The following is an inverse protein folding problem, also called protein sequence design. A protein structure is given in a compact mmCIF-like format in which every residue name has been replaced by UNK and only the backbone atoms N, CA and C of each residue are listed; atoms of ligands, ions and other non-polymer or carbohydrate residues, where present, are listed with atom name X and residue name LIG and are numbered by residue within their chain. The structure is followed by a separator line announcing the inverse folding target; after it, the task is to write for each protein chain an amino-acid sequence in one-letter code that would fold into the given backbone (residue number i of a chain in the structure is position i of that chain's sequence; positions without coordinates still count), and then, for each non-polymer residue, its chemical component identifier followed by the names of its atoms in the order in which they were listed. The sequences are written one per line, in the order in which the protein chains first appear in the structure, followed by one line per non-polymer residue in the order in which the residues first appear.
data_IF_783370155389
#
_entry.id   IF_783370155389
#
_cell.length_a   1.000
_cell.length_b   1.000
_cell.length_c   1.000
_cell.angle_alpha   90.00
_cell.angle_beta   90.00
_cell.angle_gamma   90.00
#
_symmetry.space_group_name_H-M   'P 1'
#
loop_
_entity.id
_entity.type
_entity.pdbx_description
1 polymer ?
#
# COMPACT_ATOMS: atom_id res chain seq x y z
N UNK A 1 9.10 12.10 -1.75
CA UNK A 1 8.18 11.79 -0.67
C UNK A 1 7.89 12.82 0.37
N UNK A 2 6.45 13.06 1.38
CA UNK A 2 6.15 13.92 1.94
C UNK A 2 5.59 13.07 3.12
N UNK A 3 5.65 13.43 4.28
CA UNK A 3 5.56 12.41 5.64
C UNK A 3 5.15 13.86 6.52
N UNK A 4 3.91 13.14 7.21
CA UNK A 4 3.37 14.02 8.52
C UNK A 4 3.36 13.17 9.89
N UNK A 5 3.87 13.64 10.74
CA UNK A 5 4.04 13.25 12.10
C UNK A 5 2.63 13.95 12.73
N UNK A 6 1.84 13.13 13.31
CA UNK A 6 1.03 13.96 14.35
C UNK A 6 1.12 13.10 15.68
N UNK A 7 1.37 13.99 16.64
CA UNK A 7 1.49 13.47 18.23
C UNK A 7 1.59 14.73 19.18
N UNK A 8 1.25 14.61 20.23
CA UNK A 8 0.63 15.88 21.19
C UNK A 8 1.87 15.63 22.13
N UNK A 9 2.89 14.41 21.96
CA UNK A 9 4.01 14.52 22.24
C UNK A 9 5.04 14.75 21.46
N UNK A 10 5.76 16.18 21.24
CA UNK A 10 6.79 16.75 20.77
C UNK A 10 8.21 16.21 20.84
N UNK A 11 8.77 15.83 21.89
CA UNK A 11 9.65 14.93 22.62
C UNK A 11 10.04 13.48 21.64
N UNK A 12 8.59 12.73 21.93
CA UNK A 12 8.65 11.62 20.73
C UNK A 12 8.66 12.17 19.45
N UNK A 13 8.40 12.79 18.66
CA UNK A 13 7.86 12.99 17.59
C UNK A 13 9.23 13.16 16.77
N UNK A 14 10.00 14.41 17.79
CA UNK A 14 11.81 14.10 17.68
C UNK A 14 12.60 13.11 17.73
N UNK A 15 12.56 12.43 18.25
CA UNK A 15 12.60 11.14 18.64
C UNK A 15 12.34 9.80 17.03
N UNK A 16 11.33 10.03 17.07
CA UNK A 16 10.81 9.22 15.46
C UNK A 16 11.05 9.59 14.06
N UNK A 17 11.38 11.04 14.19
CA UNK A 17 11.62 12.04 12.99
C UNK A 17 13.19 11.43 12.98
N UNK A 18 13.87 11.14 14.33
CA UNK A 18 15.58 10.84 14.03
C UNK A 18 15.67 9.14 13.47
N UNK A 19 14.79 8.53 13.56
CA UNK A 19 15.26 7.42 13.19
C UNK A 19 14.08 6.63 12.09
N UNK A 20 13.35 7.83 11.63
CA UNK A 20 12.77 7.61 10.54
C UNK A 20 13.98 8.13 9.33
N UNK A 21 14.54 9.06 9.38
CA UNK A 21 15.68 9.88 9.09
C UNK A 21 16.99 8.67 8.43
N UNK A 22 17.02 7.86 9.52
CA UNK A 22 17.88 6.57 9.70
C UNK A 22 18.07 5.69 7.80
N UNK A 23 16.63 5.60 7.55
CA UNK A 23 16.66 5.07 6.43
C UNK A 23 16.75 5.66 5.02
N UNK A 24 17.52 5.11 4.03
CA UNK A 24 17.96 5.87 3.08
C UNK A 24 16.58 6.32 2.39
N UNK A 25 15.28 5.63 2.14
CA UNK A 25 14.04 6.21 1.15
C UNK A 25 13.67 7.25 2.13
N UNK A 26 13.78 7.57 3.80
CA UNK A 26 13.27 8.55 3.64
C UNK A 26 14.22 9.99 4.44
N UNK A 27 15.91 9.65 3.86
CA UNK A 27 17.05 10.83 3.90
C UNK A 27 16.25 12.12 3.35
N UNK A 28 15.74 12.03 2.08
CA UNK A 28 15.64 13.14 1.28
C UNK A 28 14.15 13.30 1.78
N UNK A 29 13.26 12.70 2.08
CA UNK A 29 11.69 13.00 2.82
C UNK A 29 11.30 14.27 3.21
N UNK A 30 10.45 15.31 3.18
CA UNK A 30 10.15 16.16 3.74
C UNK A 30 8.88 16.07 4.85
N UNK A 31 9.56 16.07 6.20
CA UNK A 31 8.62 15.95 7.38
C UNK A 31 8.09 16.73 7.84
N UNK A 32 6.91 17.01 8.23
CA UNK A 32 5.97 17.92 8.60
C UNK A 32 5.72 17.69 9.99
N UNK A 33 5.69 18.13 11.05
CA UNK A 33 5.28 17.55 12.40
C UNK A 33 3.76 18.70 12.70
N UNK A 34 3.24 17.91 13.58
CA UNK A 34 2.21 18.22 13.90
C UNK A 34 1.71 17.85 15.56
N UNK A 35 1.31 19.06 16.26
CA UNK A 35 1.14 18.95 18.02
C UNK A 35 -0.74 18.49 18.12
N UNK A 36 -1.26 18.12 16.87
CA UNK A 36 -2.66 17.61 17.03
C UNK A 36 -3.95 17.45 15.71
N UNK A 37 -4.39 16.60 16.01
CA UNK A 37 -5.28 15.80 14.48
C UNK A 37 -5.85 17.16 14.11
N UNK A 38 -6.59 18.33 14.68
CA UNK A 38 -7.06 19.38 13.78
C UNK A 38 -6.04 20.04 12.85
N UNK A 39 -4.77 20.45 13.49
CA UNK A 39 -3.58 21.12 12.69
C UNK A 39 -3.17 20.05 11.17
N UNK A 40 -3.13 18.47 11.56
CA UNK A 40 -2.78 18.05 10.50
C UNK A 40 -4.23 18.21 9.56
N UNK A 41 -5.05 17.39 9.68
CA UNK A 41 -6.54 17.70 9.18
C UNK A 41 -6.59 19.25 8.37
N UNK A 42 -6.57 20.23 8.96
CA UNK A 42 -6.23 22.00 8.39
C UNK A 42 -5.39 21.72 7.46
N UNK A 43 -4.57 21.37 7.71
CA UNK A 43 -3.17 21.26 5.87
C UNK A 43 -3.35 20.53 5.24
N UNK A 44 -3.90 19.13 5.27
CA UNK A 44 -5.02 18.36 4.35
C UNK A 44 -5.50 19.08 3.37
N UNK A 45 -7.11 19.44 4.00
CA UNK A 45 -8.04 20.75 3.47
C UNK A 45 -7.33 21.67 2.68
N UNK A 46 -6.55 22.52 3.54
CA UNK A 46 -5.99 23.22 2.49
C UNK A 46 -4.69 22.87 1.23
N UNK A 47 -4.84 21.60 0.68
CA UNK A 47 -4.07 21.12 -0.34
C UNK A 47 -3.23 20.58 -0.07
N UNK A 48 -2.12 20.46 0.82
CA UNK A 48 -1.13 19.96 1.52
C UNK A 48 -1.52 18.32 1.06
N UNK A 49 -0.55 17.83 0.71
CA UNK A 49 -0.39 16.20 0.04
C UNK A 49 0.39 15.67 0.87
N UNK A 50 0.68 14.27 1.17
CA UNK A 50 1.18 13.28 2.13
C UNK A 50 1.39 12.03 1.79
N UNK A 51 2.06 11.49 1.57
CA UNK A 51 2.29 9.99 1.07
C UNK A 51 2.33 9.27 2.41
N UNK A 52 2.82 9.44 3.53
CA UNK A 52 3.23 8.70 4.88
C UNK A 52 2.29 9.73 5.93
N UNK A 53 1.52 8.67 7.23
CA UNK A 53 1.02 9.78 7.83
C UNK A 53 1.52 8.44 8.93
N UNK A 54 2.74 9.22 10.20
CA UNK A 54 2.50 8.70 11.37
C UNK A 54 1.33 9.46 12.49
N UNK A 55 0.45 8.86 12.99
CA UNK A 55 -0.47 9.16 13.84
C UNK A 55 -0.61 8.43 15.44
N UNK A 56 0.03 9.76 16.32
CA UNK A 56 -0.24 8.83 17.83
C UNK A 56 -2.14 8.67 17.93
N UNK A 57 -2.40 7.80 18.48
CA UNK A 57 -3.81 7.63 18.50
C UNK A 57 -4.27 8.72 19.79
N UNK A 58 -4.08 8.72 20.51
CA UNK A 58 -3.88 8.86 22.28
C UNK A 58 -3.57 10.94 22.61
N UNK A 59 -4.64 11.45 21.51
CA UNK A 59 -4.21 12.92 21.38
C UNK A 59 -5.37 13.73 21.76
N UNK A 60 -5.64 15.14 22.49
CA UNK A 60 -6.36 15.61 22.50
C UNK A 60 -7.11 16.23 21.49
N UNK A 61 -8.63 15.87 21.46
CA UNK A 61 -9.63 16.70 20.96
C UNK A 61 -9.56 15.95 19.66
N UNK A 62 -9.34 15.34 18.28
CA UNK A 62 -9.73 14.38 17.24
C UNK A 62 -8.71 12.98 17.40
N UNK A 63 -9.20 12.17 18.07
CA UNK A 63 -7.90 11.05 18.23
C UNK A 63 -7.64 10.51 16.62
N UNK A 64 -6.64 9.70 16.55
CA UNK A 64 -5.89 8.97 15.64
C UNK A 64 -6.27 8.08 15.41
N UNK A 65 -7.44 7.49 15.39
CA UNK A 65 -8.50 6.64 14.67
C UNK A 65 -9.19 7.67 13.67
N UNK A 66 -10.15 8.13 14.33
CA UNK A 66 -11.08 9.48 13.29
C UNK A 66 -10.22 9.99 12.90
N UNK A 67 -9.18 10.18 12.57
CA UNK A 67 -7.94 11.14 12.06
C UNK A 67 -7.46 10.03 11.08
N UNK A 68 -7.37 9.24 10.87
CA UNK A 68 -6.89 8.22 10.40
C UNK A 68 -8.24 8.12 9.26
N UNK A 69 -9.74 7.45 9.68
CA UNK A 69 -10.71 7.75 8.71
C UNK A 69 -11.26 8.95 8.16
N UNK A 70 -10.52 10.49 8.26
CA UNK A 70 -10.80 11.36 7.59
C UNK A 70 -10.11 11.48 6.67
N UNK A 71 -8.27 10.91 6.84
CA UNK A 71 -7.22 11.24 6.09
C UNK A 71 -7.95 10.24 5.10
N UNK A 72 -7.89 8.87 4.80
CA UNK A 72 -8.54 8.51 3.98
C UNK A 72 -9.67 8.03 2.99
N UNK A 73 -10.77 9.88 3.34
CA UNK A 73 -11.53 10.27 2.56
C UNK A 73 -10.97 11.19 1.87
N UNK A 74 -10.30 12.02 2.22
CA UNK A 74 -8.83 13.10 1.62
C UNK A 74 -7.75 12.34 0.31
N UNK A 75 -7.30 11.35 1.11
CA UNK A 75 -5.95 10.79 0.46
C UNK A 75 -6.18 9.51 0.10
N UNK A 76 -6.64 9.17 -0.86
CA UNK A 76 -6.51 7.74 -1.67
C UNK A 76 -5.51 6.51 -1.20
N UNK A 77 -4.49 7.11 -1.19
CA UNK A 77 -2.75 6.76 -1.52
C UNK A 77 -2.42 6.58 -0.12
N UNK A 78 -2.96 7.36 1.18
CA UNK A 78 -2.01 7.90 2.08
C UNK A 78 -1.84 6.17 2.81
N UNK A 79 -0.68 6.75 3.22
CA UNK A 79 -0.07 5.22 3.73
C UNK A 79 -0.21 5.54 5.71
N UNK A 80 -1.10 4.81 6.46
CA UNK A 80 -1.17 5.11 7.87
C UNK A 80 -0.82 4.63 8.50
N UNK A 81 0.52 5.07 9.50
CA UNK A 81 1.03 3.92 10.60
C UNK A 81 0.62 4.72 11.78
N UNK A 82 -0.08 3.78 12.36
CA UNK A 82 -0.40 4.05 13.56
C UNK A 82 0.65 4.19 15.07
N UNK A 83 1.16 4.46 15.81
CA UNK A 83 1.86 5.12 16.96
C UNK A 83 1.89 5.48 18.38
N UNK A 84 1.78 4.25 19.23
CA UNK A 84 0.68 4.91 20.63
C UNK A 84 1.33 3.96 21.55
N UNK A 85 1.06 4.05 22.72
CA UNK A 85 1.41 3.75 23.78
C UNK A 85 0.66 2.55 24.24
N UNK A 86 -0.72 2.65 23.81
CA UNK A 86 -1.93 1.74 24.22
C UNK A 86 -1.84 0.20 23.10
N UNK A 87 -2.05 -0.97 23.67
CA UNK A 87 -2.26 -2.50 22.60
C UNK A 87 -3.76 -1.90 22.24
N UNK A 88 -4.54 -2.06 23.35
CA UNK A 88 -5.88 -2.34 22.67
C UNK A 88 -6.95 -1.44 21.61
N UNK A 89 -6.10 -0.82 20.84
CA UNK A 89 -6.70 0.06 19.70
C UNK A 89 -5.95 -0.96 18.26
N UNK A 90 -5.11 -1.86 18.39
CA UNK A 90 -4.51 -2.38 17.34
C UNK A 90 -5.78 -2.66 16.17
N UNK A 91 -6.60 -3.39 16.80
CA UNK A 91 -8.14 -3.89 16.02
C UNK A 91 -8.71 -2.59 15.53
N UNK A 92 -9.02 -1.66 16.36
CA UNK A 92 -9.65 -0.54 15.82
C UNK A 92 -8.95 0.52 14.48
N UNK A 93 -7.52 -0.10 14.97
CA UNK A 93 -6.37 0.57 13.77
C UNK A 93 -6.56 0.11 12.38
N UNK A 94 -7.71 -1.94 12.19
CA UNK A 94 -7.46 -2.38 11.04
C UNK A 94 -8.71 -1.56 10.21
N UNK A 95 -9.55 -0.92 10.90
CA UNK A 95 -11.28 -0.36 9.84
C UNK A 95 -10.28 1.08 9.43
N UNK A 96 -9.06 1.54 9.87
CA UNK A 96 -8.42 3.05 8.96
C UNK A 96 -8.05 2.10 7.68
N UNK A 97 -7.96 0.94 7.09
CA UNK A 97 -6.76 0.13 5.98
C UNK A 97 -5.14 1.12 6.65
N UNK A 98 -5.04 0.64 7.61
CA UNK A 98 -4.03 0.93 8.29
C UNK A 98 -2.64 0.17 8.03
N UNK A 99 -1.88 0.30 7.26
CA UNK A 99 0.00 0.03 6.72
C UNK A 99 0.32 -0.67 7.77
N UNK A 100 0.49 -0.04 9.49
CA UNK A 100 0.99 -0.44 10.50
C UNK A 100 0.35 -0.19 11.88
N UNK A 101 1.16 -0.74 12.79
CA UNK A 101 0.60 -0.42 14.42
C UNK A 101 1.78 -0.56 14.90
N UNK A 102 2.24 0.53 15.94
CA UNK A 102 3.25 0.24 16.94
C UNK A 102 2.95 0.85 17.86
N UNK A 103 3.89 0.19 18.65
CA UNK A 103 4.26 1.07 20.21
C UNK A 103 5.20 1.74 20.03
N UNK A 104 5.06 3.00 20.83
CA UNK A 104 6.10 3.78 21.01
C UNK A 104 7.30 2.93 21.76
N UNK A 105 7.20 2.34 22.12
CA UNK A 105 8.46 1.42 23.19
C UNK A 105 8.41 0.10 22.37
N UNK A 106 8.25 -0.54 20.88
CA UNK A 106 8.41 -1.20 20.27
C UNK A 106 10.03 -1.72 19.98
N UNK A 107 10.52 -2.85 19.96
CA UNK A 107 12.15 -3.70 19.38
C UNK A 107 11.72 -2.50 18.11
N UNK A 108 13.14 -3.26 17.95
CA UNK A 108 13.94 -2.48 16.71
C UNK A 108 13.26 -3.13 15.37
N UNK A 109 13.51 -4.66 15.76
CA UNK A 109 13.09 -5.62 14.79
C UNK A 109 11.71 -5.15 13.95
N UNK A 110 10.60 -4.79 15.12
CA UNK A 110 9.30 -4.37 14.47
C UNK A 110 9.14 -3.28 13.94
N UNK A 111 9.81 -2.04 14.59
CA UNK A 111 9.78 -0.76 13.78
C UNK A 111 10.02 -1.04 12.37
N UNK A 112 11.54 -1.74 12.63
CA UNK A 112 12.50 -1.22 10.88
C UNK A 112 11.07 -2.20 10.15
N UNK A 113 10.84 -3.84 10.45
CA UNK A 113 9.89 -3.90 9.51
C UNK A 113 8.74 -3.85 9.66
N UNK A 114 7.98 -2.74 10.33
CA UNK A 114 6.61 -1.76 9.74
C UNK A 114 6.89 -0.59 8.67
N UNK A 115 8.28 -0.48 9.08
CA UNK A 115 9.00 1.17 8.36
C UNK A 115 9.11 0.33 6.51
N UNK A 116 9.70 -0.87 6.11
CA UNK A 116 9.75 -1.75 5.22
C UNK A 116 8.64 -1.94 4.45
N UNK A 117 7.66 -2.06 5.51
CA UNK A 117 6.27 -2.32 4.35
C UNK A 117 5.89 -1.25 3.82
N UNK A 118 5.89 -0.22 4.78
CA UNK A 118 5.37 1.48 4.37
C UNK A 118 5.75 1.45 3.07
N UNK A 119 7.11 1.29 2.89
CA UNK A 119 8.09 1.81 1.95
C UNK A 119 7.98 0.75 0.78
N UNK A 120 7.46 -0.49 1.11
CA UNK A 120 6.73 -1.75 -0.05
C UNK A 120 5.97 -1.23 -1.04
N UNK A 121 4.43 -0.30 0.29
CA UNK A 121 3.33 0.10 -0.47
C UNK A 121 3.71 1.56 -1.03
N UNK A 122 4.82 1.91 -0.56
CA UNK A 122 5.17 3.27 -1.24
C UNK A 122 5.62 3.16 -2.65
N UNK A 123 6.35 2.55 -2.89
CA UNK A 123 7.04 1.99 -4.09
C UNK A 123 5.64 1.48 -4.68
N UNK A 124 5.21 0.39 -4.56
CA UNK A 124 3.59 0.19 -5.31
C UNK A 124 2.88 0.98 -5.57
N UNK A 125 2.33 2.24 -4.91
CA UNK A 125 1.59 3.36 -5.15
C UNK A 125 2.04 4.06 -6.02
N UNK A 126 3.40 4.43 -6.24
CA UNK A 126 4.16 5.64 -7.21
C UNK A 126 4.96 5.12 -8.03
N UNK A 127 5.20 3.98 -8.37
CA UNK A 127 6.08 3.11 -9.53
C UNK A 127 5.45 2.62 -10.53
N UNK A 128 6.07 3.06 -11.58
CA UNK A 128 5.43 3.29 -12.76
C UNK A 128 6.23 2.19 -13.34
N UNK A 129 5.84 1.49 -14.78
CA UNK A 129 6.39 0.70 -16.03
C UNK A 129 6.10 1.54 -16.99
N UNK A 130 6.89 1.00 -17.94
CA UNK A 130 6.37 1.70 -18.93
C UNK A 130 6.08 0.33 -19.99
N UNK A 131 5.39 0.36 -21.41
CA UNK A 131 5.23 -0.61 -21.37
C UNK A 131 4.96 -0.15 -22.81
N UNK A 132 5.80 -0.66 -23.50
CA UNK A 132 6.26 -0.39 -24.97
C UNK A 132 4.50 -1.27 -26.25
N UNK A 133 3.66 -0.19 -26.47
CA UNK A 133 2.37 -0.66 -27.66
C UNK A 133 2.94 -0.20 -28.62
N UNK A 134 2.19 -0.88 -29.90
CA UNK A 134 2.04 -0.80 -30.96
C UNK A 134 2.05 0.93 -31.14
N UNK A 135 1.46 1.57 -31.10
CA UNK A 135 1.48 2.98 -30.99
C UNK A 135 2.42 3.69 -30.04
N UNK A 136 3.13 3.24 -29.35
CA UNK A 136 4.18 4.14 -28.70
C UNK A 136 4.14 3.21 -26.71
N UNK A 137 5.17 4.52 -26.21
CA UNK A 137 5.28 4.02 -24.80
C UNK A 137 4.71 4.43 -24.00
N UNK A 138 3.58 3.71 -23.44
CA UNK A 138 2.93 3.57 -22.42
C UNK A 138 3.42 3.86 -20.96
N UNK A 139 3.05 4.98 -20.14
CA UNK A 139 3.88 5.09 -18.43
C UNK A 139 2.32 4.46 -17.94
N UNK A 140 2.60 3.39 -17.34
CA UNK A 140 1.37 2.53 -16.45
C UNK A 140 1.79 2.76 -14.91
N UNK A 141 0.71 3.50 -14.34
CA UNK A 141 0.96 2.62 -12.78
C UNK A 141 0.92 1.49 -12.03
N UNK A 142 1.73 0.99 -11.63
CA UNK A 142 1.72 -0.32 -11.11
C UNK A 142 0.36 -0.28 -10.55
N UNK A 143 0.18 0.74 -9.16
CA UNK A 143 -0.80 0.44 -8.54
C UNK A 143 -2.28 0.21 -9.54
N UNK A 144 -2.38 0.91 -10.57
CA UNK A 144 -3.21 1.09 -11.82
C UNK A 144 -4.13 -0.59 -12.14
N UNK A 145 -2.83 -1.14 -12.21
CA UNK A 145 -2.69 -2.77 -12.98
C UNK A 145 -3.83 -4.09 -12.01
N UNK A 146 -4.92 -4.51 -12.51
CA UNK A 146 -5.90 -5.58 -11.54
C UNK A 146 -5.05 -6.92 -12.16
N UNK A 147 -4.88 -6.55 -12.96
CA UNK A 147 -4.20 -8.46 -13.89
C UNK A 147 -3.77 -8.01 -15.23
N UNK A 148 -2.60 -9.80 -15.59
CA UNK A 148 -2.11 -9.67 -16.73
C UNK A 148 -2.69 -11.20 -17.40
N UNK A 149 -3.25 -11.35 -18.56
CA UNK A 149 -3.59 -11.82 -19.08
C UNK A 149 -2.72 -12.21 -20.50
N UNK A 150 -2.02 -13.35 -20.71
CA UNK A 150 -1.29 -13.63 -21.73
C UNK A 150 -2.68 -14.66 -22.79
N UNK A 151 -2.73 -13.90 -24.35
CA UNK A 151 -2.92 -14.63 -25.37
C UNK A 151 -2.58 -14.46 -26.53
N UNK A 152 -2.81 -14.87 -27.42
CA UNK A 152 -2.13 -14.56 -29.04
C UNK A 152 -0.52 -14.25 -29.02
N UNK A 153 0.20 -14.88 -28.03
CA UNK A 153 1.86 -14.46 -28.04
C UNK A 153 2.03 -13.16 -27.59
N UNK A 154 1.04 -12.31 -26.47
CA UNK A 154 0.69 -11.19 -25.84
C UNK A 154 0.33 -11.07 -25.06
N UNK A 155 1.05 -10.24 -23.61
CA UNK A 155 0.44 -9.90 -22.37
C UNK A 155 -0.66 -8.64 -22.76
N UNK A 156 -2.28 -8.60 -22.11
CA UNK A 156 -3.04 -7.89 -21.91
C UNK A 156 -2.72 -7.40 -20.72
N UNK A 157 -2.49 -6.45 -20.22
CA UNK A 157 -2.51 -5.86 -19.25
C UNK A 157 -3.99 -4.80 -18.68
N UNK A 158 -4.84 -5.37 -18.17
CA UNK A 158 -5.90 -4.86 -17.35
C UNK A 158 -5.68 -3.59 -16.49
N UNK A 159 -5.78 -2.42 -16.54
CA UNK A 159 -6.02 -1.37 -15.58
C UNK A 159 -7.09 -0.73 -14.89
N UNK A 160 -7.26 0.04 -14.43
CA UNK A 160 -7.99 0.97 -13.84
C UNK A 160 -8.39 2.17 -14.58
N UNK A 161 -7.52 2.39 -15.67
CA UNK A 161 -7.58 2.96 -17.05
C UNK A 161 -7.80 2.64 -18.23
N UNK A 162 -7.59 1.26 -18.47
CA UNK A 162 -7.70 0.37 -19.61
C UNK A 162 -7.37 -0.54 -19.65
N UNK A 163 -6.75 -0.88 -21.12
CA UNK A 163 -5.77 -2.01 -21.50
C UNK A 163 -4.85 -1.63 -22.23
N UNK A 164 -3.59 -2.26 -21.97
CA UNK A 164 -2.42 -2.14 -22.52
C UNK A 164 -1.85 -3.38 -23.54
N UNK A 165 -1.48 -3.62 -24.47
CA UNK A 165 -1.50 -4.92 -24.95
C UNK A 165 0.07 -5.03 -25.48
N UNK A 166 1.13 -6.30 -25.07
CA UNK A 166 2.43 -5.68 -24.97
C UNK A 166 3.01 -7.04 -25.94
N UNK A 167 3.61 -7.14 -26.51
CA UNK A 167 4.70 -8.28 -27.08
C UNK A 167 5.49 -8.73 -26.12
N UNK A 168 5.18 -9.20 -24.64
CA UNK A 168 6.26 -10.42 -23.81
C UNK A 168 5.86 -11.27 -23.66
N UNK A 169 6.41 -12.08 -23.23
CA UNK A 169 6.16 -13.05 -22.16
C UNK A 169 5.45 -12.77 -20.81
N UNK A 170 4.84 -13.78 -20.34
CA UNK A 170 4.02 -13.86 -19.14
C UNK A 170 5.02 -14.12 -17.75
N UNK A 171 6.11 -14.67 -18.22
CA UNK A 171 7.20 -14.78 -17.05
C UNK A 171 7.93 -13.35 -16.97
N UNK A 172 7.93 -13.06 -17.89
CA UNK A 172 8.69 -11.68 -17.68
C UNK A 172 7.96 -10.82 -17.40
N UNK A 173 6.84 -10.53 -17.49
CA UNK A 173 5.67 -9.78 -16.75
C UNK A 173 5.98 -9.75 -15.56
N UNK A 174 5.66 -11.46 -15.02
CA UNK A 174 5.87 -11.30 -13.62
C UNK A 174 7.06 -11.06 -12.76
N UNK A 175 8.42 -11.59 -13.03
CA UNK A 175 9.85 -11.04 -13.20
C UNK A 175 9.97 -9.72 -12.84
N UNK A 176 9.16 -8.74 -13.41
CA UNK A 176 9.48 -7.11 -13.58
C UNK A 176 8.40 -6.93 -11.71
N UNK A 177 6.95 -7.64 -11.91
CA UNK A 177 6.16 -7.18 -11.35
C UNK A 177 5.73 -8.17 -9.34
N UNK A 178 6.15 -9.11 -9.04
CA UNK A 178 6.27 -9.71 -8.52
C UNK A 178 6.70 -9.12 -6.70
N UNK A 179 7.69 -7.90 -6.88
CA UNK A 179 8.18 -7.54 -5.58
C UNK A 179 7.00 -6.76 -5.31
N UNK A 180 6.21 -6.28 -6.39
CA UNK A 180 4.52 -5.05 -6.13
C UNK A 180 3.65 -6.36 -5.29
N UNK A 181 3.91 -7.19 -5.10
CA UNK A 181 2.68 -8.20 -5.12
C UNK A 181 1.89 -9.05 -6.16
N UNK A 182 2.59 -9.30 -7.05
CA UNK A 182 1.59 -9.71 -8.27
C UNK A 182 2.38 -11.78 -7.97
N UNK A 183 1.30 -12.17 -8.37
CA UNK A 183 1.41 -13.78 -8.46
C UNK A 183 0.84 -14.33 -9.45
N UNK A 184 1.00 -15.48 -10.27
CA UNK A 184 0.80 -16.50 -11.21
C UNK A 184 -0.34 -17.02 -10.64
N UNK A 185 -1.40 -16.92 -11.07
CA UNK A 185 -2.64 -17.86 -10.91
C UNK A 185 -2.99 -19.12 -11.70
N UNK A 186 -2.86 -18.42 -12.92
CA UNK A 186 -3.21 -19.40 -14.35
C UNK A 186 -2.05 -19.41 -15.00
N UNK A 187 -1.70 -20.72 -15.41
CA UNK A 187 -1.06 -20.81 -16.63
C UNK A 187 -0.63 -19.55 -17.58
N UNK A 188 -1.51 -18.61 -17.83
CA UNK A 188 -1.91 -17.60 -18.96
C UNK A 188 -2.15 -16.68 -18.18
N UNK A 189 -2.40 -16.35 -16.79
CA UNK A 189 -3.16 -15.16 -15.57
C UNK A 189 -2.27 -14.86 -14.57
N UNK A 190 -2.01 -13.74 -14.40
CA UNK A 190 -1.01 -12.65 -13.34
C UNK A 190 -2.01 -12.11 -12.25
N UNK A 191 -1.81 -12.15 -11.13
CA UNK A 191 -2.73 -11.09 -10.53
C UNK A 191 -2.36 -10.40 -10.02
N UNK A 192 -2.62 -8.95 -9.51
CA UNK A 192 -2.42 -8.42 -7.95
C UNK A 192 -3.03 -8.04 -6.88
N UNK A 193 -2.33 -8.94 -5.71
CA UNK A 193 -2.83 -9.54 -4.47
C UNK A 193 -4.00 -8.00 -3.87
N UNK A 194 -3.33 -7.25 -4.21
CA UNK A 194 -4.00 -5.56 -3.50
C UNK A 194 -5.08 -5.22 -4.52
N UNK A 195 -4.97 -5.83 -5.20
CA UNK A 195 -6.46 -5.67 -6.00
C UNK A 195 -7.80 -6.76 -5.93
N UNK A 196 -7.46 -7.88 -5.40
CA UNK A 196 -8.26 -9.11 -4.55
C UNK A 196 -8.98 -8.74 -3.76
N UNK A 197 -10.71 -8.55 -4.21
CA UNK A 197 -11.54 -8.34 -3.42
C UNK A 197 -12.31 -9.50 -2.35
N UNK A 198 -12.19 -10.66 -3.02
CA UNK A 198 -12.73 -12.21 -2.75
C UNK A 198 -12.25 -13.29 -3.25
N UNK A 199 -11.50 -14.34 -2.82
CA UNK A 199 -11.31 -15.70 -3.21
C UNK A 199 -12.49 -16.29 -3.45
N UNK A 200 -12.88 -17.10 -4.62
CA UNK A 200 -13.66 -18.19 -4.46
C UNK A 200 -13.34 -19.36 -5.45
N UNK A 201 -14.08 -20.41 -5.04
CA UNK A 201 -13.68 -22.06 -5.04
C UNK A 201 -12.58 -22.37 -6.03
N UNK A 202 -12.60 -21.32 -7.78
CA UNK A 202 -12.23 -21.53 -8.86
C UNK A 202 -12.11 -19.90 -9.42
N UNK A 203 -12.42 -19.27 -8.88
CA UNK A 203 -12.34 -17.97 -9.46
C UNK A 203 -11.71 -16.46 -8.36
N UNK A 204 -11.12 -15.55 -8.61
CA UNK A 204 -11.20 -14.44 -8.06
C UNK A 204 -12.26 -13.42 -8.73
N UNK A 205 -12.38 -12.81 -7.36
CA UNK A 205 -13.25 -11.24 -7.71
C UNK A 205 -12.38 -10.32 -7.39
N UNK A 206 -12.30 -9.62 -8.57
CA UNK A 206 -11.48 -7.83 -7.85
C UNK A 206 -12.03 -6.61 -7.58
N UNK A 207 -11.31 -5.66 -7.25
CA UNK A 207 -11.94 -3.97 -7.17
C UNK A 207 -12.71 -4.16 -7.56
N UNK A 208 -13.00 -4.08 -8.85
CA UNK A 208 -13.89 -3.31 -9.78
C UNK A 208 -14.48 -4.34 -10.37
N UNK A 209 -15.05 -5.23 -9.56
CA UNK A 209 -15.84 -6.34 -9.92
C UNK A 209 -15.78 -7.48 -10.94
N UNK A 210 -14.53 -7.15 -11.76
CA UNK A 210 -14.68 -8.25 -12.53
C UNK A 210 -14.22 -9.65 -12.03
N UNK A 211 -14.39 -10.69 -12.78
CA UNK A 211 -13.82 -12.27 -12.25
C UNK A 211 -13.08 -12.62 -13.24
N UNK A 212 -12.17 -13.45 -12.71
CA UNK A 212 -11.14 -14.41 -13.72
C UNK A 212 -10.70 -15.56 -13.01
N UNK A 213 -10.32 -16.41 -13.66
CA UNK A 213 -10.31 -17.78 -13.38
C UNK A 213 -9.08 -17.90 -12.53
N UNK A 214 -8.82 -18.88 -12.06
CA UNK A 214 -8.54 -19.54 -10.56
C UNK A 214 -8.01 -20.51 -10.82
N UNK A 215 -6.29 -20.92 -11.51
CA UNK A 215 -6.42 -23.18 -11.56
C UNK A 215 -6.60 -23.46 -10.09
N UNK A 216 -6.90 -24.50 -10.60
CA UNK A 216 -7.36 -25.54 -8.99
C UNK A 216 -5.91 -25.94 -8.75
N UNK A 217 -4.43 -26.17 -9.71
CA UNK A 217 -3.47 -26.23 -8.94
C UNK A 217 -2.63 -24.81 -8.14
N UNK A 218 -3.50 -23.92 -8.66
CA UNK A 218 -2.65 -22.71 -8.10
C UNK A 218 -3.29 -22.24 -6.52
N UNK A 219 -4.63 -22.62 -6.59
CA UNK A 219 -5.15 -21.98 -5.51
C UNK A 219 -5.10 -22.21 -4.16
N UNK A 220 -4.41 -22.61 -3.05
CA UNK A 220 -3.74 -23.17 -2.42
C UNK A 220 -2.70 -22.22 -2.21
N UNK A 221 -1.65 -22.08 -2.95
CA UNK A 221 -0.73 -21.10 -3.48
C UNK A 221 -0.98 -19.67 -3.22
N UNK A 222 -2.04 -19.51 -4.43
CA UNK A 222 -2.68 -18.43 -4.25
C UNK A 222 -3.02 -17.40 -3.18
N UNK A 223 -4.39 -18.57 -2.47
CA UNK A 223 -5.11 -17.99 -1.15
C UNK A 223 -4.25 -17.99 -0.11
N UNK A 224 -2.58 -18.77 0.21
CA UNK A 224 -1.68 -18.42 1.43
C UNK A 224 -1.11 -17.43 0.99
N UNK A 225 -0.25 -17.01 -0.19
CA UNK A 225 -0.11 -15.43 -0.65
C UNK A 225 -1.00 -14.52 -0.44
N UNK A 226 -1.80 -14.65 -0.51
CA UNK A 226 -2.67 -13.29 -0.22
C UNK A 226 -3.41 -13.62 0.55
N UNK A 227 -3.19 -14.56 1.60
CA UNK A 227 -3.27 -14.71 3.35
C UNK A 227 -2.44 -13.81 3.96
N UNK A 228 -0.93 -13.93 3.40
CA UNK A 228 0.61 -13.61 3.78
C UNK A 228 0.11 -11.98 3.59
N UNK A 229 0.14 -11.92 2.34
CA UNK A 229 0.14 -10.21 1.73
C UNK A 229 -1.07 -9.67 3.16
N UNK A 230 -1.70 -10.03 3.37
CA UNK A 230 -3.17 -9.84 3.85
C UNK A 230 -2.78 -9.47 5.55
N UNK A 231 -2.06 -10.09 5.41
CA UNK A 231 -1.24 -10.52 7.28
C UNK A 231 0.20 -9.16 7.17
N UNK A 232 0.67 -9.06 6.35
CA UNK A 232 1.92 -7.83 5.93
C UNK A 232 0.39 -6.75 6.30
N UNK A 233 -0.27 -6.40 5.72
CA UNK A 233 -1.54 -5.10 5.77
C UNK A 233 -1.90 -5.16 7.03
N UNK A 234 -2.03 -5.93 7.81
CA UNK A 234 -2.31 -6.02 9.21
C UNK A 234 -1.49 -5.57 10.62
#
# INVERSE_FOLDING_TARGET
MRIALCDDQIEYAGTLLVKLKSFETFSCAKLDLFSSGNQLLQSVENGNIYDLFFLDIDMPGIDGLELGKRLNSYCKKAIIIFVTNHEKYAIDAFDCDACGYLLKNCDEGRFSGTIEKAIRRYRALNQNIFLDTETGTATVPVDSILHIEYSGRRCHYYTTSGEYIIRRSLNSALSELQEFGFIRIHQYRIVNLAKIRMIQKNSLVLVDNSTIELSRYRRDEAFQKYVEFRREKL
#
